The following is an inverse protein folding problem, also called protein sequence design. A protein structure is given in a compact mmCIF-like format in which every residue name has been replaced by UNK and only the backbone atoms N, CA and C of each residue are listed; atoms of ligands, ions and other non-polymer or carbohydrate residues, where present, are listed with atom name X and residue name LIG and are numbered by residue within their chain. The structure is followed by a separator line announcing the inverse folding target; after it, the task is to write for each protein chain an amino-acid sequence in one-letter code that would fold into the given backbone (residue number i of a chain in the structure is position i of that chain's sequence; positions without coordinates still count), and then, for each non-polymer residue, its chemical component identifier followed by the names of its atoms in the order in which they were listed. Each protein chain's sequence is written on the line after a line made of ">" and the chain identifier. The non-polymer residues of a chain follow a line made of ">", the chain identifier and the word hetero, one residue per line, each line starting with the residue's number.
data_IF_711606101887
#
_entry.id   IF_711606101887
#
_cell.length_a   1.000
_cell.length_b   1.000
_cell.length_c   1.000
_cell.angle_alpha   90.00
_cell.angle_beta   90.00
_cell.angle_gamma   90.00
#
_symmetry.space_group_name_H-M   'P 1'
#
loop_
_entity.id
_entity.type
_entity.pdbx_description
1 polymer ?
#
# COMPACT_ATOMS: atom_id res chain seq x y z
N UNK A 1 17.82 28.48 7.77
CA UNK A 1 16.59 29.14 6.20
C UNK A 1 16.17 27.08 6.38
N UNK A 2 14.76 27.04 6.13
CA UNK A 2 13.77 26.32 6.65
C UNK A 2 13.76 26.10 5.10
N UNK A 3 13.92 24.49 4.30
CA UNK A 3 13.45 24.46 2.99
C UNK A 3 12.26 23.44 3.26
N UNK A 4 11.28 24.06 2.37
CA UNK A 4 9.79 23.27 2.60
C UNK A 4 9.32 22.36 1.27
N UNK A 5 9.90 21.32 1.61
CA UNK A 5 10.13 20.17 0.46
C UNK A 5 8.19 19.94 -0.21
N UNK A 6 7.75 20.30 -0.90
CA UNK A 6 6.42 20.20 -1.30
C UNK A 6 5.89 18.58 -1.17
N UNK A 7 5.09 18.20 -1.06
CA UNK A 7 4.59 16.66 -1.56
C UNK A 7 4.17 16.80 -2.71
N UNK A 8 4.19 15.84 -3.88
CA UNK A 8 3.16 15.74 -4.77
C UNK A 8 2.11 14.79 -4.39
N UNK A 9 1.02 15.60 -4.99
CA UNK A 9 -0.62 14.73 -4.35
C UNK A 9 -1.06 13.90 -5.27
N UNK A 10 -1.76 12.55 -5.84
CA UNK A 10 -2.01 12.70 -7.15
C UNK A 10 -4.02 12.38 -6.91
N UNK A 11 -4.30 12.92 -7.71
CA UNK A 11 -5.56 12.95 -7.51
C UNK A 11 -6.37 11.18 -8.52
N UNK A 12 -7.91 10.42 -7.93
CA UNK A 12 -7.60 9.61 -8.41
C UNK A 12 -9.10 9.73 -8.51
N UNK A 13 -9.48 10.10 -10.13
CA UNK A 13 -11.20 9.92 -9.96
C UNK A 13 -11.89 8.30 -10.03
N UNK A 14 -11.10 7.57 -9.95
CA UNK A 14 -11.15 6.03 -10.35
C UNK A 14 -10.29 5.37 -9.06
N UNK A 15 -10.71 4.89 -8.11
CA UNK A 15 -9.42 4.70 -6.91
C UNK A 15 -10.17 3.42 -6.76
N UNK A 16 -9.72 2.21 -7.06
CA UNK A 16 -9.37 0.75 -6.85
C UNK A 16 -9.03 -0.18 -6.10
N UNK A 17 -9.28 -0.81 -4.59
CA UNK A 17 -8.29 -1.25 -4.18
C UNK A 17 -8.22 -3.06 -4.67
N UNK A 18 -6.72 -3.71 -5.24
CA UNK A 18 -6.67 -4.80 -5.68
C UNK A 18 -6.40 -5.90 -4.60
N UNK A 19 -5.49 -5.43 -3.76
CA UNK A 19 -4.51 -5.78 -2.99
C UNK A 19 -4.56 -5.44 -1.40
N UNK A 20 -4.24 -5.57 -0.36
CA UNK A 20 -3.88 -4.87 0.89
C UNK A 20 -2.36 -4.19 0.54
N UNK A 21 -1.66 -4.40 -0.38
CA UNK A 21 -0.71 -3.49 -1.02
C UNK A 21 -0.91 -2.40 -2.17
N UNK A 22 -1.67 -2.88 -2.99
CA UNK A 22 -1.82 -2.32 -3.85
C UNK A 22 -3.41 -1.71 -4.65
N UNK A 23 -3.02 -0.73 -5.33
CA UNK A 23 -4.04 0.19 -5.68
C UNK A 23 -4.21 -0.13 -7.17
N UNK A 24 -5.44 0.50 -7.69
CA UNK A 24 -5.90 1.44 -9.37
C UNK A 24 -6.25 2.40 -9.23
N UNK A 25 -5.59 3.70 -9.74
CA UNK A 25 -5.77 4.56 -9.67
C UNK A 25 -5.57 5.07 -11.43
N UNK A 26 -7.50 5.34 -11.48
CA UNK A 26 -7.39 5.65 -12.92
C UNK A 26 -6.80 4.86 -14.18
N UNK A 27 -6.94 3.57 -13.35
CA UNK A 27 -6.24 2.40 -14.84
C UNK A 27 -4.71 2.19 -14.58
N UNK A 28 -4.55 2.59 -13.37
CA UNK A 28 -2.62 2.36 -13.07
C UNK A 28 -2.52 1.95 -11.97
N UNK A 29 -1.88 0.77 -12.06
CA UNK A 29 -1.56 -0.13 -10.43
C UNK A 29 -0.46 0.68 -9.90
N UNK A 30 -0.40 0.63 -8.62
CA UNK A 30 0.21 1.30 -7.46
C UNK A 30 0.39 0.59 -5.95
N UNK A 31 1.60 0.65 -5.83
CA UNK A 31 2.09 0.07 -5.08
C UNK A 31 2.32 0.74 -3.39
N UNK A 32 1.74 0.29 -2.45
CA UNK A 32 2.11 1.38 -1.09
C UNK A 32 3.15 1.01 -0.63
N UNK A 33 4.12 2.08 0.08
CA UNK A 33 4.94 2.07 0.48
C UNK A 33 4.74 2.18 2.05
N UNK A 34 3.72 2.60 2.39
CA UNK A 34 3.46 2.47 3.73
C UNK A 34 4.43 3.83 4.58
N UNK A 35 5.39 4.10 5.58
CA UNK A 35 6.16 4.61 5.95
C UNK A 35 7.15 4.39 5.55
N UNK A 36 7.76 3.31 4.64
CA UNK A 36 8.91 3.06 4.14
C UNK A 36 9.46 3.99 3.41
N UNK A 37 10.60 3.81 2.45
CA UNK A 37 11.76 4.49 1.60
C UNK A 37 11.56 3.40 0.39
N UNK A 38 11.58 4.12 -0.79
CA UNK A 38 11.91 3.26 -2.47
C UNK A 38 13.03 2.71 -2.40
N UNK A 39 12.91 1.39 -2.21
CA UNK A 39 13.75 0.38 -2.86
C UNK A 39 14.63 -0.06 -1.78
N UNK A 40 13.98 0.42 0.06
CA UNK A 40 14.74 -0.02 1.25
C UNK A 40 13.17 -0.60 1.86
N UNK A 41 12.45 -0.39 1.96
CA UNK A 41 11.54 -1.26 2.88
C UNK A 41 9.98 -0.41 2.02
N UNK A 42 8.86 -1.15 2.69
CA UNK A 42 7.74 -1.33 1.44
C UNK A 42 6.33 -2.02 2.46
N UNK A 43 5.41 -2.14 2.30
CA UNK A 43 4.37 -2.57 3.02
C UNK A 43 4.11 -4.12 1.81
N UNK A 44 4.22 -5.31 2.37
CA UNK A 44 3.50 -6.64 1.83
C UNK A 44 2.22 -6.88 2.50
N UNK A 45 1.56 -7.11 1.69
CA UNK A 45 0.24 -8.21 2.13
C UNK A 45 0.03 -9.51 1.37
N UNK A 46 -0.97 -10.34 2.22
CA UNK A 46 -1.05 -11.83 1.37
C UNK A 46 -1.80 -11.67 -0.10
N UNK A 47 -1.33 -12.41 -1.15
CA UNK A 47 -1.85 -12.12 -2.38
C UNK A 47 -3.37 -13.26 -2.51
N UNK A 48 -4.31 -12.29 -3.30
CA UNK A 48 -5.78 -12.58 -3.53
C UNK A 48 -5.48 -13.66 -4.90
N UNK A 49 -5.46 -13.19 -5.84
CA UNK A 49 -5.52 -13.94 -7.55
C UNK A 49 -4.25 -15.24 -7.51
N UNK A 50 -3.38 -14.86 -6.85
CA UNK A 50 -2.35 -15.81 -6.80
C UNK A 50 -1.66 -16.59 -5.74
N UNK A 51 -2.73 -16.32 -4.66
CA UNK A 51 -2.53 -17.06 -3.16
C UNK A 51 -2.28 -18.71 -3.48
N UNK A 52 -1.10 -19.14 -3.04
CA UNK A 52 -1.17 -20.54 -3.15
C UNK A 52 -1.50 -21.49 -2.08
N UNK A 53 -2.58 -21.12 -1.21
CA UNK A 53 -3.14 -21.87 0.00
C UNK A 53 -4.50 -21.00 -0.06
N UNK A 54 -5.60 -22.02 0.77
CA UNK A 54 -6.87 -20.87 0.96
C UNK A 54 -6.29 -19.60 2.66
N UNK A 55 -5.41 -20.37 3.12
CA UNK A 55 -5.37 -19.34 3.96
C UNK A 55 -4.60 -17.78 3.53
N UNK A 56 -3.36 -18.35 2.99
CA UNK A 56 -2.84 -17.01 1.60
C UNK A 56 -4.22 -15.52 1.30
N UNK A 57 -5.05 -16.32 0.42
CA UNK A 57 -5.95 -16.25 0.20
C UNK A 57 -7.33 -15.59 0.95
N UNK A 58 -7.80 -15.70 2.38
CA UNK A 58 -7.91 -15.24 2.97
C UNK A 58 -7.73 -13.69 3.92
N UNK A 59 -6.12 -14.45 4.39
CA UNK A 59 -5.33 -13.02 4.84
C UNK A 59 -5.45 -12.02 3.43
N UNK A 60 -5.39 -12.66 2.27
CA UNK A 60 -5.24 -11.17 1.26
C UNK A 60 -6.47 -10.81 1.03
N UNK A 61 -7.85 -11.51 0.97
CA UNK A 61 -8.85 -10.36 1.13
C UNK A 61 -8.88 -9.63 2.58
N UNK A 62 -8.63 -10.46 3.66
CA UNK A 62 -9.15 -9.39 5.10
C UNK A 62 -8.27 -8.07 4.65
N UNK A 63 -6.95 -8.14 3.74
CA UNK A 63 -5.74 -6.99 4.08
C UNK A 63 -7.06 -6.08 3.01
N UNK A 64 -7.13 -6.46 2.04
CA UNK A 64 -8.11 -5.95 0.75
C UNK A 64 -9.53 -4.97 1.68
N UNK A 65 -10.11 -5.48 2.37
CA UNK A 65 -11.20 -5.12 2.81
C UNK A 65 -10.87 -4.33 4.02
N UNK A 66 -9.50 -4.34 4.56
CA UNK A 66 -9.12 -3.19 5.58
C UNK A 66 -9.26 -2.18 5.02
N UNK A 67 -8.20 -2.26 3.86
CA UNK A 67 -7.46 -0.81 2.92
C UNK A 67 -8.72 -0.26 2.67
N UNK A 68 -9.47 -0.70 1.72
CA UNK A 68 -11.16 -0.24 1.14
C UNK A 68 -11.35 0.41 2.09
N UNK A 69 -11.81 0.08 3.35
CA UNK A 69 -12.32 0.84 4.19
C UNK A 69 -11.31 1.91 4.67
N UNK A 70 -10.03 2.18 4.68
CA UNK A 70 -8.74 3.25 5.03
C UNK A 70 -9.32 4.26 4.02
N UNK A 71 -9.39 3.83 2.84
CA UNK A 71 -9.27 4.90 1.73
C UNK A 71 -10.63 5.35 1.00
N UNK A 72 -11.53 5.11 2.29
CA UNK A 72 -12.69 5.84 2.15
C UNK A 72 -12.97 6.80 3.30
N UNK A 73 -12.32 6.50 3.93
CA UNK A 73 -12.02 8.04 5.38
C UNK A 73 -11.68 9.38 4.45
N UNK A 74 -12.95 10.24 5.41
CA UNK A 74 -12.63 11.66 4.36
C UNK A 74 -11.26 11.87 4.86
N UNK A 75 -10.94 12.86 3.46
CA UNK A 75 -9.31 13.69 3.86
C UNK A 75 -8.37 12.39 3.69
N UNK A 76 -8.11 11.55 2.93
CA UNK A 76 -7.24 10.34 2.98
C UNK A 76 -6.63 11.37 1.47
N UNK A 77 -5.11 11.37 1.46
CA UNK A 77 -4.53 12.12 0.33
C UNK A 77 -3.20 10.71 -0.69
N UNK A 78 -2.88 10.46 -1.44
CA UNK A 78 -2.48 10.07 -2.11
C UNK A 78 -1.37 10.59 -2.46
N UNK A 79 0.05 10.09 -1.90
CA UNK A 79 1.70 11.20 -2.39
C UNK A 79 2.61 10.37 -2.81
N UNK A 80 2.70 11.04 -4.15
CA UNK A 80 3.67 10.36 -4.49
C UNK A 80 5.34 10.56 -4.44
N UNK A 81 5.55 9.68 -4.66
CA UNK A 81 7.41 9.46 -3.98
C UNK A 81 8.11 9.75 -5.12
N UNK A 82 7.40 9.64 -6.37
CA UNK A 82 8.76 9.70 -7.61
C UNK A 82 9.32 8.86 -8.22
N UNK A 83 9.35 7.81 -7.07
CA UNK A 83 9.54 6.43 -7.63
C UNK A 83 8.94 5.32 -8.28
N UNK A 84 8.91 4.62 -9.15
CA UNK A 84 8.82 3.00 -9.59
C UNK A 84 9.55 2.31 -9.16
N UNK A 85 8.24 0.87 -9.13
CA UNK A 85 9.06 -0.24 -8.78
C UNK A 85 9.66 -0.92 -10.30
N UNK A 86 9.99 -2.42 -9.72
CA UNK A 86 10.83 -2.94 -11.29
C UNK A 86 9.32 -3.55 -12.14
N UNK A 87 8.03 -3.32 -11.74
CA UNK A 87 7.03 -3.56 -13.02
C UNK A 87 6.29 -2.16 -13.42
N UNK A 88 7.06 -0.55 -13.04
CA UNK A 88 6.89 0.18 -13.79
C UNK A 88 5.71 0.83 -12.49
N UNK A 89 5.25 -0.04 -11.66
CA UNK A 89 4.18 0.94 -10.96
C UNK A 89 4.94 1.88 -10.08
N UNK A 90 4.02 2.64 -9.68
CA UNK A 90 3.98 4.29 -9.03
C UNK A 90 3.81 3.60 -7.57
N UNK A 91 5.28 4.44 -6.98
CA UNK A 91 5.40 3.85 -5.45
C UNK A 91 4.85 4.85 -4.49
N UNK A 92 3.53 4.64 -3.75
CA UNK A 92 2.87 6.05 -2.89
C UNK A 92 2.99 5.48 -0.99
N UNK A 93 2.14 6.70 -0.93
CA UNK A 93 1.82 6.74 0.39
C UNK A 93 0.51 7.53 0.25
N UNK A 94 -0.55 6.45 1.00
CA UNK A 94 -2.10 6.86 1.84
C UNK A 94 -1.61 7.57 2.60
N UNK A 95 -2.16 8.69 2.93
CA UNK A 95 -1.86 9.83 4.12
C UNK A 95 -2.99 9.95 5.09
N UNK A 96 -3.44 9.42 5.90
CA UNK A 96 -4.83 9.19 6.47
C UNK A 96 -4.79 10.34 7.15
N UNK A 97 -6.23 11.07 8.00
CA UNK A 97 -5.98 12.28 8.03
C UNK A 97 -5.49 12.53 9.64
N UNK A 98 -5.27 11.41 10.39
CA UNK A 98 -4.61 11.44 11.58
C UNK A 98 -2.86 11.11 11.63
N UNK A 99 -2.65 11.61 10.16
CA UNK A 99 -0.57 11.83 10.00
C UNK A 99 -0.23 10.53 9.81
N UNK A 100 -0.75 9.30 9.92
CA UNK A 100 -0.11 8.09 9.52
C UNK A 100 -0.68 7.47 8.09
N UNK A 101 0.18 6.24 7.87
CA UNK A 101 0.13 6.15 6.35
C UNK A 101 -1.37 4.61 6.30
N UNK A 102 -1.60 4.88 5.49
CA UNK A 102 -2.48 3.19 5.74
C UNK A 102 -1.75 1.96 5.36
N UNK A 103 -0.41 2.07 4.92
CA UNK A 103 0.10 1.14 4.83
C UNK A 103 0.54 0.63 6.10
N UNK A 104 1.08 1.82 7.12
CA UNK A 104 1.51 1.43 8.78
C UNK A 104 0.00 1.01 9.54
N UNK A 105 -0.63 1.42 9.40
CA UNK A 105 -2.08 0.66 9.93
C UNK A 105 -2.32 -0.37 9.60
N UNK A 106 -1.84 -0.94 8.75
CA UNK A 106 -2.35 -2.56 8.57
C UNK A 106 -1.41 -3.23 8.71
N UNK A 107 0.13 -3.03 9.03
CA UNK A 107 1.59 -3.48 10.09
C UNK A 107 0.89 -3.70 10.91
N UNK A 108 0.44 -2.18 11.42
CA UNK A 108 0.48 -2.34 13.30
C UNK A 108 -0.61 -3.12 13.50
N UNK A 109 -2.05 -3.29 12.73
CA UNK A 109 -3.30 -4.43 13.17
C UNK A 109 -3.22 -5.31 12.59
N UNK A 110 -2.05 -6.10 11.58
CA UNK A 110 -1.13 -7.42 11.59
C UNK A 110 -2.19 -7.61 10.19
N UNK A 111 -2.25 -6.81 9.05
CA UNK A 111 -3.15 -6.79 7.92
C UNK A 111 -2.17 -7.29 6.77
N UNK A 112 -0.70 -6.87 6.92
CA UNK A 112 0.82 -7.10 6.15
C UNK A 112 1.49 -6.82 6.99
N UNK A 113 2.72 -7.12 6.18
CA UNK A 113 4.09 -6.94 7.26
C UNK A 113 5.52 -5.99 6.07
N UNK A 114 6.09 -5.76 6.79
CA UNK A 114 7.12 -5.03 6.32
C UNK A 114 7.59 -5.30 4.81
N UNK A 115 7.86 -4.71 3.64
CA UNK A 115 8.99 -5.41 3.05
C UNK A 115 10.34 -4.96 2.74
N UNK A 116 10.96 -5.56 2.47
CA UNK A 116 12.46 -5.45 2.44
C UNK A 116 12.89 -6.03 1.13
N UNK A 117 14.03 -5.96 0.15
CA UNK A 117 14.76 -6.67 -0.49
C UNK A 117 15.48 -8.13 -0.19
N UNK A 118 14.61 -8.84 -1.18
CA UNK A 118 15.22 -10.19 -0.94
C UNK A 118 14.15 -10.90 0.34
N UNK A 119 13.27 -10.33 1.00
CA UNK A 119 12.44 -10.78 2.01
C UNK A 119 11.18 -11.00 0.92
N UNK A 120 10.74 -12.77 1.49
CA UNK A 120 9.50 -13.28 1.23
C UNK A 120 8.64 -14.09 2.35
N UNK A 121 7.85 -13.32 2.73
CA UNK A 121 6.65 -13.98 3.63
C UNK A 121 6.23 -15.21 3.70
N UNK A 122 5.97 -16.32 4.43
CA UNK A 122 5.23 -17.64 4.07
C UNK A 122 3.94 -16.95 4.70
N UNK A 123 3.10 -16.99 3.54
CA UNK A 123 1.42 -17.05 3.90
C UNK A 123 0.71 -18.27 3.96
N UNK A 124 1.54 -19.04 3.96
CA UNK A 124 1.03 -20.70 3.79
C UNK A 124 1.56 -21.37 4.88
N UNK A 125 0.56 -22.05 6.17
CA UNK A 125 1.66 -22.86 7.16
C UNK A 125 1.88 -24.03 6.61
#
# INVERSE_FOLDING_TARGET
>A
MIELVAVTLIACADLRVIDGDTIKCNGQNMRLLGDGEPFVSGVDAAEIGRAKCDQERRLGQDARTRLSQLVKTPGVKIEDSRAVDRSGRPLIRIRLPNGKTAGQTLIEEGYAVVWTPGYKRMWCS
#
